data_IF_374118703775
#
_entry.id   IF_374118703775
#
_cell.length_a   1.000
_cell.length_b   1.000
_cell.length_c   1.000
_cell.angle_alpha   90.00
_cell.angle_beta   90.00
_cell.angle_gamma   90.00
#
_symmetry.space_group_name_H-M   'P 1'
#
loop_
_entity.id
_entity.type
_entity.pdbx_description
1 polymer ?
#
# COMPACT_ATOMS: atom_id res chain seq x y z
N UNK A 1 15.34 -1.33 26.25
CA UNK A 1 16.80 -2.12 25.85
C UNK A 1 18.25 -0.90 26.45
N UNK A 2 18.04 -0.33 27.50
CA UNK A 2 18.72 0.43 27.92
C UNK A 2 19.16 0.47 29.10
N UNK A 3 18.95 -0.86 29.76
CA UNK A 3 19.20 -0.90 31.21
C UNK A 3 19.80 -2.19 31.34
N UNK A 4 20.22 -2.96 29.98
CA UNK A 4 21.20 -4.34 30.38
C UNK A 4 23.15 -3.99 30.58
N UNK A 5 23.51 -4.52 30.98
CA UNK A 5 24.79 -4.59 31.11
C UNK A 5 25.97 -5.84 30.25
N UNK A 6 26.06 -5.17 29.08
CA UNK A 6 26.66 -4.28 28.58
C UNK A 6 25.03 -3.27 27.43
N UNK A 7 25.07 -1.67 27.15
CA UNK A 7 24.31 -1.19 26.18
C UNK A 7 23.91 -1.95 25.41
N UNK A 8 22.35 -2.41 24.74
CA UNK A 8 21.90 -2.84 23.36
C UNK A 8 22.97 -3.65 23.02
N UNK A 9 23.37 -4.67 23.91
CA UNK A 9 24.24 -5.73 23.35
C UNK A 9 23.30 -6.76 22.42
N UNK A 10 23.19 -6.82 21.36
CA UNK A 10 22.58 -8.09 20.51
C UNK A 10 22.57 -9.46 21.21
N UNK A 11 23.83 -9.83 21.70
CA UNK A 11 23.94 -11.26 22.29
C UNK A 11 22.59 -11.42 23.05
N UNK A 12 22.65 -10.00 24.07
CA UNK A 12 21.55 -10.36 25.29
C UNK A 12 20.52 -10.53 24.67
N UNK A 13 20.03 -9.61 23.52
CA UNK A 13 18.89 -9.62 22.87
C UNK A 13 18.39 -11.09 22.31
N UNK A 14 19.31 -11.50 21.81
CA UNK A 14 19.01 -13.33 20.93
C UNK A 14 18.84 -13.72 21.99
N UNK A 15 19.74 -13.67 23.73
CA UNK A 15 19.43 -14.86 24.19
C UNK A 15 17.89 -14.81 25.03
N UNK A 16 17.24 -13.75 24.98
CA UNK A 16 16.08 -13.66 25.42
C UNK A 16 14.98 -14.12 24.31
N UNK A 17 15.09 -13.38 23.20
CA UNK A 17 14.49 -13.65 22.29
C UNK A 17 14.27 -15.26 21.96
N UNK A 18 15.42 -15.94 22.31
CA UNK A 18 15.28 -17.38 22.40
C UNK A 18 14.20 -18.13 23.51
N UNK A 19 14.77 -17.31 24.76
CA UNK A 19 14.09 -17.47 25.71
C UNK A 19 12.44 -17.89 25.87
N UNK A 20 11.83 -16.75 25.44
CA UNK A 20 10.89 -15.96 25.39
C UNK A 20 9.83 -16.66 23.90
N UNK A 21 10.65 -17.06 23.04
CA UNK A 21 9.90 -18.00 21.61
C UNK A 21 9.61 -19.18 22.31
N UNK A 22 10.71 -19.85 23.51
CA UNK A 22 10.46 -21.18 23.85
C UNK A 22 9.53 -21.32 24.59
N UNK A 23 9.12 -20.22 25.36
CA UNK A 23 8.17 -20.08 26.77
C UNK A 23 6.82 -19.91 25.95
N UNK A 24 6.63 -19.07 24.78
CA UNK A 24 5.08 -19.12 24.01
C UNK A 24 4.82 -20.05 23.37
N UNK A 25 5.80 -20.95 22.72
CA UNK A 25 5.42 -22.12 22.42
C UNK A 25 5.04 -23.26 23.15
N UNK A 26 5.00 -23.08 24.29
CA UNK A 26 4.65 -23.96 25.60
C UNK A 26 3.33 -23.80 26.29
N UNK A 27 3.22 -22.60 25.61
CA UNK A 27 1.79 -22.16 26.40
C UNK A 27 0.74 -22.06 24.86
N UNK A 28 1.42 -22.94 24.02
CA UNK A 28 0.42 -22.66 22.55
C UNK A 28 0.21 -21.75 21.96
N UNK A 29 1.34 -20.71 22.13
CA UNK A 29 1.03 -19.01 21.17
C UNK A 29 2.13 -18.95 20.41
N UNK A 30 1.39 -19.33 19.04
CA UNK A 30 2.47 -19.85 17.81
C UNK A 30 2.55 -18.45 17.61
N UNK A 31 4.22 -18.28 17.90
CA UNK A 31 4.50 -16.98 17.84
C UNK A 31 4.42 -16.66 15.63
N UNK A 32 4.48 -17.90 15.02
CA UNK A 32 4.72 -17.82 13.79
C UNK A 32 3.18 -17.36 13.25
N UNK A 33 2.53 -17.14 13.71
CA UNK A 33 0.86 -17.28 13.47
C UNK A 33 0.31 -15.91 14.22
N UNK A 34 0.69 -15.23 14.48
CA UNK A 34 0.20 -13.86 14.82
C UNK A 34 -0.15 -13.25 13.55
N UNK A 35 -1.51 -13.07 13.75
CA UNK A 35 -2.52 -12.30 12.67
C UNK A 35 -1.80 -10.94 12.76
N UNK A 36 -1.12 -10.68 11.51
CA UNK A 36 -1.04 -9.40 10.97
C UNK A 36 -1.80 -8.77 10.78
N UNK A 37 -2.36 -7.77 11.66
CA UNK A 37 -3.51 -6.68 10.85
C UNK A 37 -2.70 -5.46 9.89
N UNK A 38 -3.14 -5.48 8.82
CA UNK A 38 -2.77 -4.46 7.85
C UNK A 38 -4.41 -3.43 8.17
N UNK A 39 -3.92 -2.23 8.10
CA UNK A 39 -4.72 -0.84 7.86
C UNK A 39 -4.94 -0.27 7.04
N UNK A 40 -6.01 -0.15 6.08
CA UNK A 40 -5.76 0.47 4.99
C UNK A 40 -7.30 1.57 4.78
N UNK A 41 -7.71 2.55 3.49
CA UNK A 41 -8.97 2.99 3.62
C UNK A 41 -9.45 2.18 2.72
N UNK A 42 -11.22 1.79 2.39
CA UNK A 42 -11.79 1.35 1.60
C UNK A 42 -12.08 2.53 0.72
N UNK A 43 -11.17 3.09 -0.49
CA UNK A 43 -11.36 3.81 -2.02
C UNK A 43 -12.62 3.34 -2.74
N UNK A 44 -12.73 2.50 -2.84
CA UNK A 44 -14.10 1.74 -3.61
C UNK A 44 -14.22 0.09 -3.51
N UNK A 45 -16.01 0.47 -3.77
CA UNK A 45 -16.15 -1.03 -3.39
C UNK A 45 -16.96 -1.58 -1.89
N UNK A 46 -16.90 -2.66 -1.82
CA UNK A 46 -17.36 -3.16 -0.18
C UNK A 46 -15.62 -4.39 -0.06
N UNK A 47 -15.28 -4.55 0.91
CA UNK A 47 -14.19 -5.11 1.30
C UNK A 47 -14.79 -6.10 2.61
N UNK A 48 -15.15 -7.63 2.54
CA UNK A 48 -15.70 -8.35 3.22
C UNK A 48 -14.61 -9.87 3.64
N UNK A 49 -15.16 -10.10 4.84
CA UNK A 49 -14.40 -11.62 4.95
C UNK A 49 -14.22 -12.78 4.16
N UNK A 50 -13.91 -13.39 3.41
CA UNK A 50 -13.63 -14.46 2.44
C UNK A 50 -13.49 -14.26 0.96
N UNK A 51 -13.29 -12.55 0.81
CA UNK A 51 -12.62 -12.06 0.25
C UNK A 51 -11.32 -12.33 -0.74
N UNK A 52 -10.99 -12.40 -1.92
CA UNK A 52 -9.85 -13.08 -2.54
C UNK A 52 -9.36 -11.78 -3.29
N UNK A 53 -8.49 -10.97 -1.94
CA UNK A 53 -7.81 -10.08 -2.69
C UNK A 53 -6.49 -9.44 -3.27
N UNK A 54 -5.95 -9.13 -4.44
CA UNK A 54 -4.46 -9.24 -4.62
C UNK A 54 -3.43 -7.99 -4.40
N UNK A 55 -2.86 -7.98 -3.81
CA UNK A 55 -1.95 -6.93 -3.76
C UNK A 55 -0.98 -6.37 -4.87
N UNK A 56 -0.88 -5.41 -5.18
CA UNK A 56 0.23 -4.27 -6.35
C UNK A 56 0.82 -3.48 -5.53
N UNK A 57 1.94 -3.78 -6.24
CA UNK A 57 2.84 -4.26 -7.27
C UNK A 57 3.29 -5.40 -6.79
N UNK A 58 3.15 -6.04 -5.68
CA UNK A 58 3.85 -7.63 -5.86
C UNK A 58 3.29 -8.69 -5.72
N UNK A 59 2.21 -8.59 -6.80
CA UNK A 59 0.92 -9.55 -7.11
C UNK A 59 0.60 -10.70 -5.95
N UNK A 60 0.91 -10.36 -4.87
CA UNK A 60 0.25 -11.09 -3.82
C UNK A 60 -1.04 -11.42 -3.73
N UNK A 61 -1.52 -12.31 -3.83
CA UNK A 61 -3.10 -13.01 -4.04
C UNK A 61 -3.50 -13.68 -2.14
N UNK A 62 -4.49 -13.31 -1.66
CA UNK A 62 -4.56 -13.65 -0.38
C UNK A 62 -6.31 -13.42 0.11
N UNK A 63 -6.24 -14.34 1.06
CA UNK A 63 -7.74 -14.10 1.45
C UNK A 63 -8.18 -13.22 2.44
N UNK A 64 -8.79 -12.22 2.57
CA UNK A 64 -9.73 -11.35 3.71
C UNK A 64 -10.01 -12.75 4.92
N UNK A 65 -9.39 -12.96 6.14
CA UNK A 65 -9.54 -13.32 7.72
C UNK A 65 -10.69 -13.15 8.36
N UNK A 66 -10.28 -11.86 8.69
CA UNK A 66 -11.04 -10.15 9.48
C UNK A 66 -11.06 -9.21 8.86
N UNK A 67 -11.97 -8.55 9.58
CA UNK A 67 -12.16 -6.98 9.01
C UNK A 67 -12.60 -6.50 10.69
N UNK A 68 -12.20 -4.95 10.72
CA UNK A 68 -11.68 -4.71 12.39
C UNK A 68 -11.90 -3.01 12.35
N UNK A 69 -12.73 -2.59 12.69
CA UNK A 69 -13.12 -1.11 12.92
C UNK A 69 -13.04 -0.44 14.45
N UNK A 70 -12.03 -0.04 14.82
CA UNK A 70 -11.40 0.34 15.96
C UNK A 70 -11.87 -0.72 16.87
N UNK A 71 -11.61 -1.47 17.04
CA UNK A 71 -11.40 -3.12 17.68
C UNK A 71 -12.78 -3.40 17.34
N UNK A 72 -13.36 -3.59 16.96
CA UNK A 72 -14.72 -4.49 16.54
C UNK A 72 -14.83 -4.88 15.12
N UNK A 73 -14.61 -6.06 14.99
CA UNK A 73 -15.18 -7.17 14.11
C UNK A 73 -16.19 -6.75 13.08
N UNK A 74 -16.32 -6.41 11.88
CA UNK A 74 -16.94 -5.87 10.83
C UNK A 74 -17.18 -6.81 9.84
N UNK A 75 -18.58 -7.13 9.26
CA UNK A 75 -19.01 -8.24 8.49
C UNK A 75 -18.57 -7.78 7.18
N UNK A 76 -18.90 -6.38 6.91
CA UNK A 76 -18.42 -6.01 5.97
C UNK A 76 -17.82 -4.39 6.41
N UNK A 77 -16.81 -3.83 5.13
CA UNK A 77 -16.55 -2.78 5.39
C UNK A 77 -16.47 -1.62 4.09
N UNK A 78 -17.45 -0.51 4.38
CA UNK A 78 -18.11 0.29 3.24
C UNK A 78 -16.82 1.40 2.73
N UNK A 79 -17.45 1.87 1.63
CA UNK A 79 -17.03 2.73 0.81
C UNK A 79 -16.50 3.82 2.26
N UNK A 80 -15.39 4.50 2.09
CA UNK A 80 -14.78 5.85 3.16
C UNK A 80 -14.52 4.84 4.60
N UNK A 81 -14.58 3.69 5.04
CA UNK A 81 -14.27 3.09 5.97
C UNK A 81 -12.55 2.99 5.82
N UNK A 82 -11.83 3.31 7.57
CA UNK A 82 -10.58 3.37 7.41
C UNK A 82 -10.71 1.84 8.61
N UNK A 83 -9.89 0.88 7.88
CA UNK A 83 -10.20 -0.50 8.47
C UNK A 83 -9.29 -0.87 9.06
N UNK A 84 -8.72 -2.23 10.17
CA UNK A 84 -8.25 -3.04 10.29
C UNK A 84 -8.30 -4.31 9.34
N UNK A 85 -7.50 -4.69 8.75
CA UNK A 85 -7.79 -6.62 7.98
C UNK A 85 -7.04 -7.65 8.42
N UNK A 86 -6.97 -8.57 8.62
CA UNK A 86 -6.65 -9.82 8.78
C UNK A 86 -6.24 -10.52 7.20
N UNK A 87 -5.44 -11.12 6.61
CA UNK A 87 -5.15 -11.80 5.19
C UNK A 87 -4.62 -12.74 5.86
N UNK A 88 -4.61 -14.09 5.28
CA UNK A 88 -4.01 -15.52 5.40
C UNK A 88 -3.10 -15.63 4.28
N UNK A 89 -1.96 -15.83 5.11
CA UNK A 89 -0.51 -16.10 4.50
C UNK A 89 0.02 -15.11 3.91
N UNK A 90 -0.02 -14.39 4.88
CA UNK A 90 0.83 -12.42 4.28
C UNK A 90 2.38 -13.02 5.42
N UNK A 91 3.19 -12.34 4.54
CA UNK A 91 4.28 -12.21 5.15
C UNK A 91 5.09 -11.07 5.49
N UNK A 92 5.05 -10.29 6.86
CA UNK A 92 4.79 -9.44 7.17
C UNK A 92 5.86 -8.27 6.26
N UNK A 93 7.24 -8.85 5.69
CA UNK A 93 8.18 -8.48 4.66
C UNK A 93 7.61 -8.00 3.27
N UNK A 94 6.46 -8.61 3.03
CA UNK A 94 6.02 -8.36 1.20
C UNK A 94 5.19 -7.55 1.44
N UNK A 95 4.64 -6.92 2.30
CA UNK A 95 3.88 -5.71 1.82
C UNK A 95 4.12 -4.32 2.74
N UNK A 96 3.86 -3.32 1.84
CA UNK A 96 4.49 -1.89 2.21
C UNK A 96 3.75 -1.45 2.02
N UNK A 97 3.32 0.37 2.85
CA UNK A 97 2.71 1.48 2.83
C UNK A 97 2.77 1.45 1.57
N UNK A 98 1.64 2.23 0.74
CA UNK A 98 1.09 2.17 -0.19
C UNK A 98 0.97 1.26 -1.67
N UNK A 99 1.24 -0.01 -0.97
CA UNK A 99 0.15 -1.02 -1.74
C UNK A 99 -1.22 -0.76 -2.02
N UNK A 100 -1.63 -0.89 -3.02
CA UNK A 100 -3.13 -1.25 -3.52
C UNK A 100 -3.52 -2.46 -3.55
N UNK A 101 -4.44 -3.11 -2.80
CA UNK A 101 -5.49 -3.98 -2.47
C UNK A 101 -6.82 -3.64 -3.21
N UNK A 102 -7.06 -4.79 -4.44
CA UNK A 102 -8.03 -5.09 -4.97
C UNK A 102 -8.36 -6.91 -5.29
N UNK A 103 -9.64 -6.72 -5.76
CA UNK A 103 -10.83 -7.90 -6.17
C UNK A 103 -10.16 -8.52 -7.01
N UNK A 104 -9.31 -10.16 -7.40
CA UNK A 104 -8.65 -10.27 -8.60
C UNK A 104 -9.76 -10.51 -9.72
N UNK A 105 -11.11 -10.62 -9.02
CA UNK A 105 -11.97 -11.16 -10.04
C UNK A 105 -12.69 -10.26 -10.19
N UNK A 106 -13.16 -9.32 -9.84
CA UNK A 106 -14.39 -8.05 -10.41
C UNK A 106 -13.38 -6.83 -10.86
N UNK A 107 -12.55 -6.13 -10.84
CA UNK A 107 -11.66 -5.38 -11.37
C UNK A 107 -10.25 -5.44 -11.10
N UNK A 108 -9.50 -5.89 -11.40
CA UNK A 108 -7.83 -6.28 -11.04
C UNK A 108 -7.55 -4.71 -11.66
N UNK A 109 -6.63 -4.12 -10.64
CA UNK A 109 -6.16 -2.86 -10.78
C UNK A 109 -4.75 -3.37 -11.65
N UNK A 110 -4.29 -2.38 -12.16
CA UNK A 110 -3.11 -2.91 -13.37
C UNK A 110 -2.35 -1.90 -12.79
N UNK A 111 -0.89 -1.89 -13.11
CA UNK A 111 0.15 -0.96 -12.92
C UNK A 111 0.36 -0.18 -14.45
N UNK A 112 0.68 1.12 -14.33
CA UNK A 112 1.02 2.43 -14.82
C UNK A 112 2.33 2.43 -15.96
N UNK A 113 2.15 2.08 -16.67
CA UNK A 113 3.51 2.00 -17.62
C UNK A 113 3.65 3.37 -17.33
N UNK A 114 2.58 4.49 -18.23
CA UNK A 114 2.75 5.67 -18.33
C UNK A 114 1.49 6.54 -17.95
N UNK A 115 1.47 7.28 -17.23
CA UNK A 115 0.18 8.50 -17.69
C UNK A 115 0.52 9.73 -17.84
N UNK A 116 -0.92 10.19 -18.45
CA UNK A 116 -1.02 11.78 -19.25
C UNK A 116 -2.28 12.18 -17.90
N UNK A 117 -1.42 13.65 -17.29
CA UNK A 117 -1.93 14.41 -16.48
C UNK A 117 -1.96 15.90 -16.91
N UNK A 118 -2.60 16.38 -16.13
CA UNK A 118 -2.89 17.92 -15.93
C UNK A 118 -2.39 18.50 -14.59
N UNK A 119 -1.18 19.09 -14.71
CA UNK A 119 -0.23 19.54 -13.89
C UNK A 119 -0.19 21.06 -13.71
N UNK A 120 -0.48 21.58 -12.64
CA UNK A 120 -0.27 23.03 -12.16
C UNK A 120 1.27 23.21 -11.25
N UNK A 121 2.10 23.94 -12.21
CA UNK A 121 3.69 23.91 -11.23
C UNK A 121 3.03 25.76 -10.42
N UNK A 122 4.03 25.33 -9.08
CA UNK A 122 3.93 26.24 -7.97
C UNK A 122 5.49 27.06 -8.10
N UNK A 123 6.45 26.52 -8.95
CA UNK A 123 7.84 26.98 -8.47
C UNK A 123 8.39 28.30 -8.59
N UNK A 124 8.69 29.07 -8.22
CA UNK A 124 8.96 30.41 -7.60
C UNK A 124 9.74 30.87 -9.11
N UNK A 125 10.40 30.03 -9.56
CA UNK A 125 11.97 30.31 -10.82
C UNK A 125 12.26 28.98 -11.51
N UNK A 126 11.10 28.48 -12.30
CA UNK A 126 10.36 27.71 -13.55
C UNK A 126 11.89 27.97 -14.27
N UNK A 127 12.65 26.69 -14.76
CA UNK A 127 13.32 26.96 -16.11
C UNK A 127 12.90 27.37 -17.47
N UNK A 128 11.27 26.98 -17.51
CA UNK A 128 10.86 25.94 -18.78
C UNK A 128 9.17 26.86 -18.48
N UNK A 129 8.33 26.62 -17.30
CA UNK A 129 7.08 26.84 -17.14
C UNK A 129 6.91 27.55 -15.87
N UNK A 130 6.21 28.71 -16.46
CA UNK A 130 6.04 29.59 -15.13
C UNK A 130 4.76 28.94 -14.51
N UNK A 131 5.11 29.89 -12.91
CA UNK A 131 3.94 29.71 -11.58
C UNK A 131 2.93 29.91 -12.15
N UNK A 132 1.80 29.03 -12.11
CA UNK A 132 0.23 29.00 -12.40
C UNK A 132 0.10 28.67 -13.76
N UNK A 133 1.36 27.90 -14.65
CA UNK A 133 0.98 27.14 -16.34
C UNK A 133 0.32 25.95 -15.91
N UNK A 134 -0.62 26.04 -16.66
CA UNK A 134 -1.22 24.59 -17.10
C UNK A 134 -0.63 23.70 -17.67
N UNK A 135 -0.37 22.88 -17.81
CA UNK A 135 0.54 21.89 -18.79
C UNK A 135 0.10 20.14 -18.72
N UNK A 136 -0.23 20.05 -19.80
CA UNK A 136 -0.46 18.37 -19.89
C UNK A 136 0.95 17.59 -20.25
N UNK A 137 1.31 16.70 -19.02
CA UNK A 137 2.59 15.88 -18.67
C UNK A 137 2.59 14.73 -19.11
N UNK A 138 3.15 14.08 -19.95
CA UNK A 138 3.14 12.54 -20.10
C UNK A 138 4.20 12.24 -18.67
N UNK A 139 4.09 11.66 -17.98
CA UNK A 139 4.94 10.56 -17.01
C UNK A 139 5.04 9.34 -16.44
N UNK A 140 6.23 9.03 -16.50
CA UNK A 140 7.23 7.82 -16.62
C UNK A 140 7.55 7.55 -15.58
N UNK A 141 6.77 6.63 -14.56
CA UNK A 141 7.22 6.07 -13.38
C UNK A 141 8.94 5.46 -13.26
N UNK A 142 8.80 5.42 -12.53
CA UNK A 142 10.57 4.50 -12.06
C UNK A 142 10.25 3.47 -11.26
N UNK A 143 9.33 3.62 -10.75
CA UNK A 143 8.85 2.31 -10.04
C UNK A 143 7.52 1.79 -9.95
N UNK A 144 7.04 0.64 -9.84
CA UNK A 144 5.50 0.30 -10.20
C UNK A 144 4.74 0.89 -9.12
N UNK A 145 4.27 1.77 -9.67
CA UNK A 145 2.77 2.44 -9.59
C UNK A 145 1.37 1.96 -9.96
N UNK A 146 0.51 1.79 -8.95
CA UNK A 146 -0.86 1.53 -9.14
C UNK A 146 -1.46 3.34 -9.34
N UNK A 147 -1.76 3.89 -10.15
CA UNK A 147 -2.47 4.80 -10.74
C UNK A 147 -3.52 4.71 -11.89
N UNK A 148 -4.65 5.68 -11.51
CA UNK A 148 -6.22 5.54 -12.31
C UNK A 148 -6.40 6.65 -12.74
N UNK A 149 -7.46 6.77 -13.43
CA UNK A 149 -8.53 8.43 -13.89
C UNK A 149 -8.72 8.75 -12.99
N UNK A 150 -9.06 10.31 -12.94
CA UNK A 150 -9.26 11.05 -12.00
C UNK A 150 -11.13 10.94 -11.53
N UNK A 151 -11.82 10.41 -13.11
CA UNK A 151 -13.02 10.46 -12.93
C UNK A 151 -13.67 9.32 -12.83
N UNK A 152 -12.42 8.07 -12.78
CA UNK A 152 -12.92 6.45 -12.31
C UNK A 152 -12.19 6.80 -11.19
N UNK A 153 -11.73 7.39 -10.55
CA UNK A 153 -10.90 6.58 -8.99
C UNK A 153 -10.51 8.22 -8.78
N UNK A 154 -11.34 8.98 -7.54
CA UNK A 154 -10.96 10.36 -7.22
C UNK A 154 -9.29 10.05 -6.61
N UNK A 155 -9.57 9.96 -6.16
CA UNK A 155 -8.48 9.20 -4.55
C UNK A 155 -6.79 8.92 -5.59
N UNK A 156 -6.99 7.97 -6.16
CA UNK A 156 -6.08 7.40 -7.09
C UNK A 156 -5.39 8.11 -8.43
N UNK A 157 -6.33 9.32 -8.59
CA UNK A 157 -5.85 10.32 -9.83
C UNK A 157 -5.59 11.41 -9.32
N UNK A 158 -5.16 11.97 -8.12
CA UNK A 158 -4.52 13.14 -7.43
C UNK A 158 -3.11 12.77 -6.96
N UNK A 159 -2.33 13.65 -7.37
CA UNK A 159 -0.97 13.65 -6.99
C UNK A 159 0.11 14.98 -6.45
N UNK A 160 0.80 14.89 -6.08
CA UNK A 160 1.55 16.13 -5.99
C UNK A 160 3.13 15.77 -6.05
N UNK A 161 3.91 17.32 -7.08
CA UNK A 161 5.43 16.64 -7.31
C UNK A 161 5.98 17.31 -6.25
N UNK A 162 7.10 16.48 -5.21
CA UNK A 162 7.62 17.35 -4.56
C UNK A 162 9.07 17.38 -4.83
N UNK A 163 9.43 18.45 -4.63
CA UNK A 163 11.35 18.93 -5.20
C UNK A 163 11.85 18.95 -3.86
N UNK A 164 12.92 18.81 -3.49
CA UNK A 164 14.12 19.13 -1.96
C UNK A 164 12.87 19.24 -1.08
N UNK A 165 11.72 18.35 -0.45
CA UNK A 165 10.55 18.49 -0.14
C UNK A 165 9.60 19.84 0.54
N UNK A 166 9.62 20.39 -0.94
CA UNK A 166 9.10 21.13 -1.01
C UNK A 166 8.13 20.63 -2.27
N UNK A 167 6.27 21.28 -1.87
CA UNK A 167 5.48 21.10 -3.19
C UNK A 167 5.59 22.07 -4.34
N UNK A 168 6.27 21.26 -5.66
CA UNK A 168 6.34 22.01 -6.83
C UNK A 168 5.41 22.08 -7.16
N UNK A 169 4.79 21.09 -7.88
CA UNK A 169 2.95 20.81 -8.78
C UNK A 169 2.20 20.05 -8.31
N UNK A 170 1.08 20.37 -8.45
CA UNK A 170 -0.71 19.11 -8.01
C UNK A 170 -0.45 19.41 -9.26
N UNK A 171 -0.82 17.79 -9.37
CA UNK A 171 -1.42 17.12 -10.92
C UNK A 171 -2.57 16.35 -10.38
N UNK A 172 -3.80 15.92 -11.69
CA UNK A 172 -4.69 15.27 -11.84
C UNK A 172 -4.34 14.57 -13.15
N UNK A 173 -4.44 13.23 -13.29
CA UNK A 173 -4.46 11.80 -13.74
C UNK A 173 -5.74 12.17 -14.93
N UNK A 174 -5.45 12.31 -16.20
CA UNK A 174 -6.54 12.15 -17.58
C UNK A 174 -6.53 10.43 -17.55
N UNK A 175 -5.51 10.10 -18.57
CA UNK A 175 -5.46 9.26 -19.27
C UNK A 175 -4.25 8.16 -18.47
N UNK A 176 -4.71 6.66 -18.46
CA UNK A 176 -3.39 5.88 -17.48
C UNK A 176 -3.14 5.12 -18.80
N UNK A 177 -1.61 4.65 -19.26
CA UNK A 177 -1.11 3.57 -19.91
C UNK A 177 -1.18 2.49 -19.27
N UNK A 178 -1.72 1.57 -19.15
CA UNK A 178 -1.51 0.03 -18.23
C UNK A 178 -0.89 -0.66 -19.18
N UNK A 179 0.02 -0.99 -18.31
CA UNK A 179 0.95 -2.67 -18.77
C UNK A 179 0.64 -3.75 -18.79
N UNK A 180 0.79 -4.11 -20.09
CA UNK A 180 0.12 -5.52 -20.31
C UNK A 180 0.57 -6.21 -19.52
N UNK A 181 -0.22 -7.09 -19.09
CA UNK A 181 -0.38 -8.78 -17.84
C UNK A 181 0.59 -9.30 -18.43
N UNK A 182 1.90 -9.44 -19.21
CA UNK A 182 2.42 -10.77 -19.31
C UNK A 182 3.76 -10.95 -18.95
N UNK A 183 3.86 -10.52 -17.26
CA UNK A 183 4.81 -10.60 -16.59
C UNK A 183 4.41 -11.54 -15.19
N UNK A 184 3.30 -11.94 -15.48
CA UNK A 184 3.52 -13.30 -14.43
C UNK A 184 3.78 -14.55 -14.81
N UNK A 185 4.90 -14.33 -14.15
CA UNK A 185 5.87 -15.85 -14.05
C UNK A 185 4.98 -16.50 -13.26
N UNK A 186 4.39 -17.33 -13.43
CA UNK A 186 3.65 -18.66 -13.12
C UNK A 186 4.72 -18.79 -12.78
N UNK A 187 5.09 -19.42 -11.28
CA UNK A 187 6.40 -20.34 -10.84
C UNK A 187 5.51 -20.55 -9.27
#
# INVERSE_FOLDING_TARGET
>A
MDITTPKYSKARYDEIVKEVSLYLKKVDYNTEKIPFVLVGHVETGVLKRGMVITFGPSGLTTEVNSVEMHHEALQEALLSDSVGFNVKNAIVNDLKCGYVAFDSKNNPAKEASNFTSQVIWFEKEPKFLKNGDVGFVKMVPTKPIFVETFFKYPSLGRFVVRDMRQMVAVGVIKQVEKKDPTGAKIT
#
